data_IF_965219241451
#
_entry.id   IF_965219241451
#
_cell.length_a   1.000
_cell.length_b   1.000
_cell.length_c   1.000
_cell.angle_alpha   90.00
_cell.angle_beta   90.00
_cell.angle_gamma   90.00
#
_symmetry.space_group_name_H-M   'P 1'
#
loop_
_entity.id
_entity.type
_entity.pdbx_description
1 polymer ?
#
# COMPACT_ATOMS: atom_id res chain seq x y z
N UNK A 1 7.62 -7.16 -12.93
CA UNK A 1 7.13 -6.63 -11.29
C UNK A 1 6.67 -5.27 -11.57
N UNK A 2 5.94 -4.98 -10.41
CA UNK A 2 5.38 -3.15 -10.38
C UNK A 2 5.66 -3.08 -9.50
N UNK A 3 5.41 -1.69 -8.68
CA UNK A 3 5.69 -0.83 -7.71
C UNK A 3 3.78 0.14 -7.52
N UNK A 4 3.42 0.36 -6.54
CA UNK A 4 3.07 0.98 -5.69
C UNK A 4 3.16 2.27 -5.36
N UNK A 5 3.36 3.23 -6.08
CA UNK A 5 4.19 4.23 -4.91
C UNK A 5 3.58 5.13 -4.09
N UNK A 6 1.66 5.78 -5.00
CA UNK A 6 1.22 6.77 -4.00
C UNK A 6 -0.07 6.34 -4.42
N UNK A 7 -1.02 6.91 -3.56
CA UNK A 7 -2.42 7.00 -3.44
C UNK A 7 -2.64 8.54 -3.60
N UNK A 8 -3.79 8.77 -3.99
CA UNK A 8 -4.60 10.47 -3.72
C UNK A 8 -5.96 9.68 -3.29
N UNK A 9 -6.90 9.83 -2.52
CA UNK A 9 -8.02 10.22 -2.16
C UNK A 9 -8.20 11.37 -2.22
N UNK A 10 -9.06 11.86 -2.51
CA UNK A 10 -9.91 13.58 -2.37
C UNK A 10 -10.52 13.74 -1.19
N UNK A 11 -10.42 14.48 0.05
CA UNK A 11 -10.44 14.89 1.64
C UNK A 11 -11.91 14.29 1.40
N UNK A 12 -12.92 14.46 0.65
CA UNK A 12 -14.43 14.51 1.09
C UNK A 12 -14.83 12.42 1.04
N UNK A 13 -13.57 12.03 0.42
CA UNK A 13 -14.06 10.64 0.13
C UNK A 13 -13.38 9.71 0.95
N UNK A 14 -12.49 10.35 1.97
CA UNK A 14 -11.52 9.68 2.59
C UNK A 14 -12.05 8.70 3.70
N UNK A 15 -10.87 7.65 4.61
CA UNK A 15 -12.09 7.29 5.58
C UNK A 15 -13.47 6.08 5.00
N UNK A 16 -13.87 6.33 3.89
CA UNK A 16 -14.43 5.63 2.90
C UNK A 16 -13.93 3.62 2.56
N UNK A 17 -12.77 3.29 2.77
CA UNK A 17 -11.94 2.61 2.61
C UNK A 17 -11.63 2.17 1.25
N UNK A 18 -11.92 3.01 0.55
CA UNK A 18 -11.56 3.69 -1.17
C UNK A 18 -9.66 2.68 -1.12
N UNK A 19 -8.88 3.15 -0.15
CA UNK A 19 -7.17 2.80 -0.35
C UNK A 19 -7.23 1.28 -0.64
N UNK A 20 -7.99 0.53 0.08
CA UNK A 20 -8.54 -1.07 -0.48
C UNK A 20 -8.77 -1.08 -1.52
N UNK A 21 -9.78 -0.49 -2.15
CA UNK A 21 -10.50 -0.47 -3.61
C UNK A 21 -9.52 0.06 -4.52
N UNK A 22 -8.77 0.63 -4.30
CA UNK A 22 -7.58 1.05 -5.12
C UNK A 22 -5.92 0.12 -5.16
N UNK A 23 -5.72 -0.24 -4.04
CA UNK A 23 -5.01 -1.53 -3.77
C UNK A 23 -5.18 -2.51 -5.17
N UNK A 24 -6.29 -3.25 -4.67
CA UNK A 24 -7.03 -4.36 -5.37
C UNK A 24 -7.22 -4.12 -6.82
N UNK A 25 -7.68 -3.24 -7.41
CA UNK A 25 -7.37 -2.28 -8.80
C UNK A 25 -6.27 -2.42 -9.42
N UNK A 26 -5.06 -1.86 -8.51
CA UNK A 26 -4.00 -1.67 -9.11
C UNK A 26 -3.24 -2.63 -9.55
N UNK A 27 -3.46 -4.11 -8.59
CA UNK A 27 -3.00 -5.24 -8.94
C UNK A 27 -3.53 -6.07 -10.01
N UNK A 28 -4.99 -5.97 -9.90
CA UNK A 28 -5.62 -6.43 -10.94
C UNK A 28 -5.33 -5.80 -12.20
N UNK A 29 -4.73 -4.61 -12.67
CA UNK A 29 -4.20 -4.10 -13.44
C UNK A 29 -3.09 -4.65 -13.70
N UNK A 30 -2.11 -4.69 -12.75
CA UNK A 30 -0.73 -5.23 -12.78
C UNK A 30 -0.50 -6.77 -13.12
N UNK A 31 -1.37 -7.45 -12.87
CA UNK A 31 -1.73 -8.74 -13.41
C UNK A 31 -2.02 -8.95 -15.17
N UNK A 32 -2.85 -8.04 -15.12
CA UNK A 32 -3.58 -7.64 -16.90
C UNK A 32 -2.61 -7.58 -17.72
N UNK A 33 -1.12 -6.65 -17.06
CA UNK A 33 -0.21 -6.59 -18.01
C UNK A 33 0.98 -7.76 -17.84
N UNK A 34 1.11 -8.46 -17.05
CA UNK A 34 1.54 -9.45 -16.67
C UNK A 34 3.13 -9.92 -15.86
N UNK A 35 2.85 -8.27 -15.06
CA UNK A 35 3.29 -8.48 -13.79
C UNK A 35 2.93 -9.89 -12.74
N UNK A 36 3.63 -10.44 -12.81
CA UNK A 36 3.72 -11.66 -11.76
C UNK A 36 4.19 -11.01 -9.89
N UNK A 37 4.52 -10.03 -9.88
CA UNK A 37 4.61 -9.15 -8.44
C UNK A 37 4.53 -7.90 -7.96
N UNK A 38 3.98 -7.80 -7.26
CA UNK A 38 3.78 -6.37 -6.69
C UNK A 38 4.81 -6.12 -5.50
N UNK A 39 5.17 -4.98 -5.67
CA UNK A 39 6.39 -4.45 -4.57
C UNK A 39 5.73 -2.73 -3.93
N UNK A 40 5.79 -3.12 -2.89
CA UNK A 40 5.37 -2.01 -2.18
C UNK A 40 6.22 -1.31 -0.64
N UNK A 41 6.13 0.17 -0.87
CA UNK A 41 6.84 0.69 0.76
C UNK A 41 6.26 1.71 1.43
N UNK A 42 4.97 0.65 1.99
CA UNK A 42 4.19 1.39 2.99
C UNK A 42 4.56 2.29 3.89
N UNK A 43 3.93 2.83 4.91
CA UNK A 43 4.37 3.51 6.38
C UNK A 43 3.69 2.38 7.38
N UNK A 44 4.43 2.55 8.01
CA UNK A 44 3.72 1.36 10.04
C UNK A 44 3.95 2.88 10.52
N UNK A 45 3.07 3.16 11.17
CA UNK A 45 2.57 4.38 12.28
C UNK A 45 3.45 4.01 13.47
N UNK A 46 4.24 4.80 14.27
CA UNK A 46 4.70 4.32 15.40
C UNK A 46 3.50 4.54 16.89
N UNK A 47 2.69 5.90 16.58
CA UNK A 47 1.72 6.33 17.16
C UNK A 47 0.40 6.09 16.54
N UNK A 48 -0.82 6.62 17.36
CA UNK A 48 -2.20 6.94 16.45
C UNK A 48 -2.30 8.02 15.59
N UNK A 49 -1.70 8.35 15.48
CA UNK A 49 -1.41 10.17 14.63
C UNK A 49 -0.18 9.91 13.99
N UNK A 50 -0.12 9.55 12.71
CA UNK A 50 0.98 10.40 11.84
C UNK A 50 -0.11 11.48 10.95
N UNK A 51 0.75 12.30 10.89
CA UNK A 51 0.38 13.80 9.46
C UNK A 51 -0.12 12.74 8.37
N UNK A 52 -1.00 13.67 8.01
CA UNK A 52 -1.34 13.16 6.63
C UNK A 52 -0.95 13.09 5.36
N UNK A 53 0.21 13.74 5.38
CA UNK A 53 1.17 14.33 5.03
C UNK A 53 2.20 13.57 4.58
N UNK A 54 2.47 12.10 5.31
CA UNK A 54 3.56 11.54 5.01
C UNK A 54 2.09 9.77 4.84
N UNK A 55 1.55 10.35 4.79
CA UNK A 55 0.46 8.08 4.35
C UNK A 55 -0.09 8.29 2.89
N UNK A 56 0.72 9.11 1.97
CA UNK A 56 0.38 9.19 0.74
C UNK A 56 1.10 7.49 0.14
N UNK A 57 2.34 6.79 0.66
CA UNK A 57 2.59 5.47 0.19
C UNK A 57 1.75 4.45 0.97
N UNK A 58 0.63 4.84 1.18
CA UNK A 58 -0.61 3.52 2.26
C UNK A 58 -0.05 3.12 3.21
N UNK A 59 -0.96 2.96 4.19
CA UNK A 59 -0.78 2.37 5.57
C UNK A 59 -0.06 0.82 5.44
N UNK A 60 0.55 0.41 5.74
CA UNK A 60 1.29 -1.24 5.95
C UNK A 60 0.44 -2.15 6.30
N UNK A 61 -0.74 -1.68 6.96
CA UNK A 61 -2.40 -2.44 7.52
C UNK A 61 -3.09 -2.68 6.37
N UNK A 62 -3.48 -1.72 5.43
CA UNK A 62 -3.87 -1.89 4.03
C UNK A 62 -3.05 -2.65 3.31
N UNK A 63 -2.31 -2.95 3.18
CA UNK A 63 -1.51 -4.12 2.50
C UNK A 63 -1.68 -4.95 2.94
N UNK A 64 -1.41 -5.23 4.16
CA UNK A 64 -1.71 -6.57 5.13
C UNK A 64 -3.05 -6.76 4.68
N UNK A 65 -4.05 -6.45 4.83
CA UNK A 65 -5.46 -6.79 4.24
C UNK A 65 -5.47 -7.33 2.99
N UNK A 66 -4.87 -6.61 2.09
CA UNK A 66 -4.70 -7.04 0.75
C UNK A 66 -3.68 -8.29 0.48
N UNK A 67 -3.60 -9.50 1.10
CA UNK A 67 -2.83 -10.08 1.16
C UNK A 67 -1.22 -10.13 0.96
N UNK A 68 -0.68 -8.75 0.97
CA UNK A 68 0.56 -8.52 0.83
C UNK A 68 1.16 -8.95 2.09
N UNK A 69 2.64 -9.62 1.80
CA UNK A 69 3.79 -9.89 3.07
C UNK A 69 4.58 -9.11 2.84
N UNK A 70 5.57 -9.04 4.26
CA UNK A 70 6.63 -8.10 4.25
C UNK A 70 7.48 -9.12 4.29
N UNK A 71 8.38 -8.66 3.60
CA UNK A 71 9.73 -8.93 2.65
C UNK A 71 11.34 -8.73 3.49
N UNK A 72 10.86 -7.29 4.33
CA UNK A 72 12.39 -6.75 4.45
C UNK A 72 11.95 -5.71 5.38
N UNK A 73 12.65 -5.07 6.00
CA UNK A 73 12.41 -3.81 7.05
C UNK A 73 13.86 -3.11 7.43
N UNK A 74 14.02 -2.30 7.16
CA UNK A 74 14.99 -1.27 6.82
C UNK A 74 15.16 -0.47 8.20
N UNK A 75 14.00 -0.24 8.73
CA UNK A 75 13.20 0.98 9.20
C UNK A 75 11.93 0.13 10.39
N UNK A 76 11.70 0.83 11.32
CA UNK A 76 10.68 0.77 12.42
C UNK A 76 9.29 0.91 11.50
N UNK A 77 9.47 1.97 10.94
CA UNK A 77 8.07 2.68 10.20
C UNK A 77 8.45 2.41 8.72
N UNK A 78 9.12 1.65 7.65
CA UNK A 78 9.03 1.78 6.24
C UNK A 78 9.62 0.05 6.27
N UNK A 79 8.07 -0.52 6.38
CA UNK A 79 8.56 -2.19 5.99
C UNK A 79 8.67 -2.30 4.42
N UNK A 80 9.03 -3.17 3.70
CA UNK A 80 8.90 -3.15 2.33
C UNK A 80 7.75 -4.86 1.97
N UNK A 81 6.75 -4.58 1.59
CA UNK A 81 5.90 -5.38 1.23
C UNK A 81 5.39 -5.65 -0.08
N UNK A 82 5.37 -7.49 -0.69
CA UNK A 82 5.49 -7.91 -2.04
C UNK A 82 3.65 -8.34 -1.99
N UNK A 83 3.20 -8.80 -3.07
CA UNK A 83 1.71 -9.58 -3.38
C UNK A 83 2.66 -10.12 -4.62
N UNK A 84 2.46 -11.78 -4.47
CA UNK A 84 2.54 -12.39 -5.86
C UNK A 84 1.09 -12.34 -6.32
N UNK A 85 1.29 -12.27 -7.72
CA UNK A 85 -0.19 -12.10 -8.71
C UNK A 85 -0.91 -13.64 -9.03
#
# INVERSE_FOLDING_TARGET
MCSIVCFFVCRAHRKQGLTGALIRGACELAAAQGASIVEVYPVEPKKDSMPPGFAFTGLASAFRRAGFREVERRSPTRPIVRLEL
#
